data_IF_526926577864
#
_entry.id   IF_526926577864
#
_cell.length_a   1.000
_cell.length_b   1.000
_cell.length_c   1.000
_cell.angle_alpha   90.00
_cell.angle_beta   90.00
_cell.angle_gamma   90.00
#
_symmetry.space_group_name_H-M   'P 1'
#
loop_
_entity.id
_entity.type
_entity.pdbx_description
1 polymer ?
#
# COMPACT_ATOMS: atom_id res chain seq x y z
N UNK A 1 29.65 68.18 65.05
CA UNK A 1 30.58 69.02 64.09
C UNK A 1 31.60 68.18 63.70
N UNK A 2 31.80 67.31 62.21
CA UNK A 2 33.27 66.64 61.67
C UNK A 2 34.04 68.03 61.20
N UNK A 3 34.91 68.39 61.50
CA UNK A 3 36.07 69.19 61.81
C UNK A 3 36.34 68.84 60.20
N UNK A 4 36.66 70.02 59.09
CA UNK A 4 37.23 69.37 57.49
C UNK A 4 38.48 69.00 57.77
N UNK A 5 38.89 68.27 57.07
CA UNK A 5 40.28 67.80 56.89
C UNK A 5 40.73 68.60 55.75
N UNK A 6 41.80 69.29 56.41
CA UNK A 6 42.28 70.14 54.83
C UNK A 6 43.26 69.45 53.71
N UNK A 7 42.63 68.93 53.25
CA UNK A 7 44.41 68.16 52.57
C UNK A 7 44.65 68.68 51.84
N UNK A 8 45.83 68.34 51.01
CA UNK A 8 46.86 69.28 50.62
C UNK A 8 46.72 69.80 49.81
N UNK A 9 47.30 70.96 49.92
CA UNK A 9 46.82 72.32 49.07
C UNK A 9 46.95 71.80 47.29
N UNK A 10 46.08 72.61 46.94
CA UNK A 10 45.43 72.90 45.47
C UNK A 10 47.02 72.84 44.51
N UNK A 11 47.43 72.02 43.95
CA UNK A 11 48.29 71.63 42.86
C UNK A 11 48.38 73.09 41.90
N UNK A 12 49.54 73.73 42.43
CA UNK A 12 49.55 74.93 41.50
C UNK A 12 50.32 75.12 40.21
N UNK A 13 50.45 73.64 39.79
CA UNK A 13 50.95 73.16 38.80
C UNK A 13 50.13 73.54 37.25
N UNK A 14 48.83 73.41 37.96
CA UNK A 14 47.40 73.78 36.42
C UNK A 14 46.96 74.86 36.74
N UNK A 15 47.07 75.78 35.54
CA UNK A 15 46.57 77.27 35.74
C UNK A 15 45.08 77.46 35.28
N UNK A 16 44.33 75.84 35.13
CA UNK A 16 42.78 75.80 35.17
C UNK A 16 41.84 75.64 36.02
N UNK A 17 40.47 75.73 36.50
CA UNK A 17 39.89 75.28 37.37
C UNK A 17 39.95 73.53 37.39
N UNK A 18 39.96 72.79 38.14
CA UNK A 18 39.91 71.63 38.81
C UNK A 18 38.60 71.02 39.20
N UNK A 19 38.26 70.02 38.60
CA UNK A 19 37.49 69.43 39.24
C UNK A 19 36.95 67.58 39.57
N UNK A 20 36.25 67.58 41.11
CA UNK A 20 36.62 66.52 41.18
C UNK A 20 35.47 65.25 40.37
N UNK A 21 36.19 64.36 39.57
CA UNK A 21 35.43 62.92 39.36
C UNK A 21 35.12 62.10 39.37
N UNK A 22 34.31 61.42 39.89
CA UNK A 22 33.77 59.91 40.59
C UNK A 22 33.73 59.35 39.61
N UNK A 23 34.23 57.70 39.46
CA UNK A 23 33.63 56.60 38.24
C UNK A 23 34.29 55.54 38.78
N UNK A 24 33.34 55.13 39.02
CA UNK A 24 33.54 53.36 38.93
C UNK A 24 34.24 52.63 38.15
N UNK A 25 35.40 51.67 38.62
CA UNK A 25 35.81 51.10 37.02
C UNK A 25 36.01 49.69 37.38
N UNK A 26 36.19 49.05 36.66
CA UNK A 26 36.82 47.05 36.86
C UNK A 26 37.98 47.47 38.14
N UNK A 27 38.04 46.76 38.84
CA UNK A 27 39.44 46.53 39.82
C UNK A 27 40.45 46.38 39.29
N UNK A 28 40.30 45.35 37.67
CA UNK A 28 41.51 44.67 36.97
C UNK A 28 42.07 46.44 36.28
N UNK A 29 41.11 46.74 35.66
CA UNK A 29 41.81 48.39 35.23
C UNK A 29 42.24 49.38 36.09
N UNK A 30 41.58 49.57 37.11
CA UNK A 30 42.30 49.92 38.43
C UNK A 30 43.88 49.70 38.99
N UNK A 31 43.52 48.33 38.70
CA UNK A 31 45.13 48.35 39.30
C UNK A 31 46.19 47.91 38.57
N UNK A 32 45.74 47.89 36.59
CA UNK A 32 46.76 48.25 35.93
C UNK A 32 47.15 49.82 35.82
N UNK A 33 45.98 50.58 35.69
CA UNK A 33 46.05 51.97 35.84
C UNK A 33 47.56 52.54 36.95
N UNK A 34 47.19 52.08 38.06
CA UNK A 34 48.07 51.90 39.54
C UNK A 34 49.07 51.60 39.21
N UNK A 35 49.24 50.30 38.60
CA UNK A 35 50.97 49.82 37.96
C UNK A 35 51.69 50.90 37.14
N UNK A 36 51.04 51.20 36.03
CA UNK A 36 51.27 52.08 35.21
C UNK A 36 51.76 53.79 35.69
N UNK A 37 50.66 54.13 36.50
CA UNK A 37 51.33 55.38 36.93
C UNK A 37 52.47 55.52 38.25
N UNK A 38 52.45 54.47 38.85
CA UNK A 38 53.57 54.43 39.84
C UNK A 38 54.61 54.50 39.38
N UNK A 39 54.74 53.38 38.26
CA UNK A 39 56.37 53.24 37.04
C UNK A 39 56.78 54.21 36.61
N UNK A 40 55.73 55.43 36.18
CA UNK A 40 56.20 56.27 35.82
C UNK A 40 55.95 57.75 37.06
N UNK A 41 55.94 57.66 37.91
CA UNK A 41 56.51 58.45 39.35
C UNK A 41 55.25 59.65 38.95
N UNK A 42 53.94 59.64 38.45
CA UNK A 42 52.76 60.43 38.58
C UNK A 42 51.87 60.39 39.42
N UNK A 43 51.35 61.80 39.97
CA UNK A 43 49.65 61.32 40.51
C UNK A 43 49.21 60.75 39.90
N UNK A 44 47.80 60.53 40.30
CA UNK A 44 46.32 60.04 39.26
C UNK A 44 45.87 61.22 38.33
N UNK A 45 45.88 62.48 38.93
CA UNK A 45 45.43 63.57 38.56
C UNK A 45 46.23 63.88 37.22
N UNK A 46 47.53 63.60 37.15
CA UNK A 46 48.43 63.43 36.54
C UNK A 46 48.62 62.63 35.46
N UNK A 47 48.39 61.82 35.74
CA UNK A 47 48.63 59.99 35.02
C UNK A 47 47.41 60.86 33.85
N UNK A 48 46.03 60.84 34.83
CA UNK A 48 45.04 60.97 33.52
C UNK A 48 45.00 62.16 33.07
N UNK A 49 45.52 63.23 32.78
CA UNK A 49 45.83 64.61 32.32
C UNK A 49 46.89 63.69 31.13
N UNK A 50 47.80 63.41 31.61
CA UNK A 50 48.82 62.94 30.44
C UNK A 50 48.13 61.96 29.51
N UNK A 51 47.56 60.64 30.12
CA UNK A 51 47.02 60.32 29.03
C UNK A 51 45.92 60.59 28.31
N UNK A 52 45.06 61.89 28.69
CA UNK A 52 44.42 62.86 28.27
C UNK A 52 44.71 63.42 26.88
N UNK A 53 45.96 63.93 27.20
CA UNK A 53 46.58 64.86 26.21
C UNK A 53 47.12 63.65 25.22
N UNK A 54 47.74 62.07 25.24
CA UNK A 54 48.60 61.52 24.34
C UNK A 54 47.27 60.33 23.76
N UNK A 55 46.45 60.51 24.36
CA UNK A 55 44.98 59.50 23.86
C UNK A 55 45.02 60.02 22.27
N UNK A 56 45.25 59.43 21.06
CA UNK A 56 44.71 60.21 19.85
C UNK A 56 42.74 59.52 20.01
N UNK A 57 42.45 60.41 20.12
CA UNK A 57 40.84 60.59 19.86
C UNK A 57 40.36 60.00 18.78
N UNK A 58 40.68 60.12 17.58
CA UNK A 58 40.19 59.33 16.07
C UNK A 58 40.59 57.93 16.36
N UNK A 59 41.42 57.29 16.90
CA UNK A 59 41.86 55.81 17.33
C UNK A 59 40.60 55.51 17.99
N UNK A 60 40.35 56.33 19.49
CA UNK A 60 39.07 55.78 20.17
C UNK A 60 37.86 55.77 19.76
N UNK A 61 37.58 56.96 18.97
CA UNK A 61 36.24 56.87 17.89
C UNK A 61 35.96 55.90 17.13
N UNK A 62 37.42 55.52 16.26
CA UNK A 62 37.01 54.25 15.42
C UNK A 62 36.91 53.27 16.16
N UNK A 63 37.52 52.86 17.32
CA UNK A 63 37.51 51.67 18.11
C UNK A 63 36.07 51.72 18.63
N UNK A 64 35.45 52.77 19.07
CA UNK A 64 34.24 52.70 19.59
C UNK A 64 32.67 52.42 18.28
N UNK A 65 33.24 52.87 17.00
CA UNK A 65 32.35 52.58 15.50
C UNK A 65 32.30 51.14 15.51
N UNK A 66 33.66 50.36 15.43
CA UNK A 66 33.68 49.26 14.87
C UNK A 66 33.19 48.12 16.12
N UNK A 67 33.21 48.04 17.20
CA UNK A 67 32.15 47.86 18.33
C UNK A 67 30.77 48.37 17.83
N UNK A 68 30.69 49.23 17.85
CA UNK A 68 29.09 49.24 17.64
C UNK A 68 28.70 48.25 16.55
N UNK A 69 29.37 48.68 15.32
CA UNK A 69 28.94 48.08 14.29
C UNK A 69 29.26 46.30 14.12
N UNK A 70 30.52 45.56 15.26
CA UNK A 70 30.42 44.56 15.39
C UNK A 70 28.92 43.73 16.49
N UNK A 71 28.60 44.45 17.37
CA UNK A 71 27.30 44.35 17.91
C UNK A 71 25.93 44.66 16.65
N UNK A 72 25.64 45.13 16.06
CA UNK A 72 25.19 45.68 14.74
C UNK A 72 24.74 44.54 13.96
N UNK A 73 26.31 44.19 13.70
CA UNK A 73 26.24 42.81 12.82
C UNK A 73 25.74 40.99 13.03
N UNK A 74 26.35 41.61 14.40
CA UNK A 74 25.73 39.83 15.94
C UNK A 74 24.49 40.29 15.51
N UNK A 75 23.70 41.01 15.74
CA UNK A 75 22.30 41.33 15.77
C UNK A 75 21.51 40.92 14.81
N UNK A 76 22.07 41.54 13.05
CA UNK A 76 21.66 41.40 11.60
C UNK A 76 22.11 39.63 11.67
N UNK A 77 22.62 39.25 12.55
CA UNK A 77 22.67 37.88 11.59
C UNK A 77 22.22 37.00 13.02
N UNK A 78 21.64 37.23 13.55
CA UNK A 78 20.41 36.90 14.76
C UNK A 78 19.19 36.68 13.54
N UNK A 79 18.77 37.74 13.30
CA UNK A 79 17.84 38.39 12.82
C UNK A 79 17.45 37.47 11.41
N UNK A 80 19.16 37.33 10.72
CA UNK A 80 18.64 36.76 9.31
C UNK A 80 18.45 35.12 9.70
N UNK A 81 19.08 35.00 10.90
CA UNK A 81 18.71 33.35 11.31
C UNK A 81 17.75 33.06 11.54
N UNK A 82 17.04 33.75 12.03
CA UNK A 82 15.51 33.63 12.94
C UNK A 82 14.50 34.19 11.30
N UNK A 83 14.37 34.48 10.89
CA UNK A 83 14.10 34.84 9.24
C UNK A 83 14.29 33.49 8.33
N UNK A 84 15.36 32.96 8.41
CA UNK A 84 15.68 31.76 7.55
C UNK A 84 14.92 30.33 8.36
N UNK A 85 14.76 30.47 9.50
CA UNK A 85 14.00 29.18 10.16
C UNK A 85 12.66 29.85 9.66
N UNK A 86 11.76 30.61 9.95
CA UNK A 86 10.86 30.92 9.79
C UNK A 86 10.45 31.23 8.11
N UNK A 87 11.09 31.34 7.13
CA UNK A 87 11.20 30.89 6.22
C UNK A 87 10.96 29.38 5.62
N UNK A 88 11.85 28.43 6.32
CA UNK A 88 11.87 27.23 6.33
C UNK A 88 10.54 26.52 6.44
N UNK A 89 10.37 26.92 7.41
CA UNK A 89 8.95 26.44 8.65
C UNK A 89 7.29 26.76 7.25
N UNK A 90 7.61 28.04 6.89
CA UNK A 90 6.29 28.67 5.98
C UNK A 90 6.57 27.41 4.44
N UNK A 91 7.78 27.40 4.16
CA UNK A 91 7.55 26.35 2.61
C UNK A 91 6.96 24.98 3.09
N UNK A 92 7.68 24.55 4.33
CA UNK A 92 7.37 23.18 4.65
C UNK A 92 5.91 23.33 4.83
N UNK A 93 5.53 24.51 5.21
CA UNK A 93 3.77 24.57 5.30
C UNK A 93 2.74 24.84 3.46
N UNK A 94 3.60 25.33 3.07
CA UNK A 94 3.19 25.64 1.47
C UNK A 94 3.10 24.62 0.78
N UNK A 95 3.91 23.22 1.02
CA UNK A 95 4.15 22.08 0.61
C UNK A 95 2.81 21.09 0.93
N UNK A 96 2.79 21.29 2.02
CA UNK A 96 1.52 20.61 2.82
C UNK A 96 0.28 20.97 2.69
N UNK A 97 0.16 22.52 2.29
CA UNK A 97 -1.29 23.55 1.88
C UNK A 97 -1.21 22.41 0.24
N UNK A 98 -0.76 22.93 -0.32
CA UNK A 98 -0.68 22.19 -1.79
C UNK A 98 -1.10 20.94 -1.86
N UNK A 99 -0.42 20.11 -1.14
CA UNK A 99 -0.61 18.87 -1.42
C UNK A 99 -1.79 18.57 -0.94
N UNK A 100 -2.95 19.36 0.16
CA UNK A 100 -4.31 19.06 0.93
C UNK A 100 -5.25 19.73 -0.45
N UNK A 101 -4.79 20.95 -0.77
CA UNK A 101 -5.62 21.33 -1.83
C UNK A 101 -5.94 20.16 -3.13
N UNK A 102 -4.54 19.95 -3.70
CA UNK A 102 -4.47 19.12 -4.87
C UNK A 102 -5.28 17.32 -4.65
N UNK A 103 -5.21 16.98 -3.20
CA UNK A 103 -6.20 16.09 -2.70
C UNK A 103 -8.08 16.39 -2.74
N UNK A 104 -7.97 17.99 -2.14
CA UNK A 104 -9.49 18.19 -1.82
C UNK A 104 -10.20 18.41 -3.54
N UNK A 105 -9.13 18.62 -4.68
CA UNK A 105 -9.58 19.09 -6.37
C UNK A 105 -9.88 17.78 -6.44
N UNK A 106 -9.48 17.26 -6.41
CA UNK A 106 -9.45 14.72 -6.71
C UNK A 106 -10.71 14.84 -5.75
N UNK A 107 -11.21 15.07 -4.53
CA UNK A 107 -12.56 14.90 -3.41
C UNK A 107 -11.67 13.95 -2.85
N UNK A 108 -10.28 13.49 -2.72
CA UNK A 108 -9.87 12.57 -1.71
C UNK A 108 -9.02 12.89 -1.18
N UNK A 109 -8.83 12.12 0.19
CA UNK A 109 -7.86 12.35 1.54
C UNK A 109 -6.73 12.47 0.92
N UNK A 110 -5.59 12.68 1.53
CA UNK A 110 -3.99 13.19 1.32
C UNK A 110 -3.36 12.16 1.60
N UNK A 111 -3.39 11.29 2.30
CA UNK A 111 -3.32 10.11 2.09
C UNK A 111 -3.49 8.92 0.61
N UNK A 112 -4.74 9.34 0.35
CA UNK A 112 -5.55 8.45 -0.22
C UNK A 112 -4.85 9.57 -1.75
N UNK A 113 -4.85 10.34 -1.88
CA UNK A 113 -3.91 10.83 -3.13
C UNK A 113 -2.37 10.64 -3.37
N UNK A 114 -1.53 10.53 -2.23
CA UNK A 114 -0.12 10.59 -2.03
C UNK A 114 -0.01 8.48 -2.46
N UNK A 115 -1.33 7.86 -2.16
CA UNK A 115 -1.24 6.66 -2.29
C UNK A 115 -1.55 6.32 -4.10
N UNK A 116 -2.26 7.01 -4.74
CA UNK A 116 -2.81 6.97 -6.11
C UNK A 116 -1.95 7.31 -6.90
N UNK A 117 -1.04 8.44 -6.21
CA UNK A 117 0.10 9.34 -6.85
C UNK A 117 1.52 7.93 -7.58
N UNK A 118 1.27 7.26 -6.26
CA UNK A 118 2.74 6.11 -6.31
C UNK A 118 1.75 5.13 -7.04
N UNK A 119 0.69 4.48 -6.90
CA UNK A 119 0.29 3.57 -7.70
C UNK A 119 0.39 4.06 -9.50
N UNK A 120 0.04 5.26 -10.03
CA UNK A 120 0.16 5.94 -10.84
C UNK A 120 1.74 5.70 -11.48
N UNK A 121 2.85 6.39 -10.86
CA UNK A 121 4.10 6.27 -11.05
C UNK A 121 4.67 4.33 -11.63
N UNK A 122 4.23 3.40 -10.40
CA UNK A 122 4.17 2.52 -11.05
C UNK A 122 3.81 1.70 -11.89
N UNK A 123 2.27 2.09 -12.65
CA UNK A 123 1.61 1.37 -13.12
C UNK A 123 2.25 2.46 -15.08
N UNK A 124 3.01 3.67 -14.95
CA UNK A 124 3.46 3.82 -16.08
C UNK A 124 4.84 3.43 -16.21
N UNK A 125 5.63 2.53 -15.24
CA UNK A 125 6.78 1.74 -15.29
C UNK A 125 6.87 0.11 -15.21
N UNK A 126 5.00 0.12 -15.56
CA UNK A 126 5.23 -1.24 -15.23
C UNK A 126 5.85 -2.04 -16.34
N UNK A 127 6.09 -3.55 -16.20
CA UNK A 127 6.71 -4.00 -17.36
C UNK A 127 6.77 -5.75 -17.31
N UNK A 128 7.14 -5.98 -18.32
CA UNK A 128 6.04 -7.75 -18.19
C UNK A 128 7.72 -8.39 -17.51
N UNK A 129 7.60 -9.73 -16.78
CA UNK A 129 8.46 -10.63 -16.15
C UNK A 129 9.14 -9.74 -14.79
N UNK A 130 8.19 -8.79 -14.62
CA UNK A 130 9.23 -8.01 -13.32
C UNK A 130 8.27 -8.18 -11.99
N UNK A 131 8.64 -8.47 -10.75
CA UNK A 131 8.28 -8.70 -9.47
C UNK A 131 7.61 -7.53 -9.13
N UNK A 132 6.91 -7.59 -8.28
CA UNK A 132 6.36 -6.30 -7.81
C UNK A 132 7.26 -6.17 -6.64
N UNK A 133 7.78 -6.38 -5.93
CA UNK A 133 9.13 -5.69 -5.01
C UNK A 133 9.98 -4.99 -5.85
N UNK A 134 10.26 -5.93 -6.84
CA UNK A 134 11.53 -5.17 -8.08
C UNK A 134 11.01 -3.86 -8.24
N UNK A 135 9.70 -4.00 -8.90
CA UNK A 135 9.26 -2.50 -9.57
C UNK A 135 8.79 -1.66 -8.44
N UNK A 136 8.68 -1.68 -7.24
CA UNK A 136 8.42 -0.78 -6.17
C UNK A 136 9.84 -0.47 -5.87
N UNK A 137 10.74 -1.01 -5.58
CA UNK A 137 12.44 -0.65 -5.17
C UNK A 137 13.02 0.01 -6.72
N UNK A 138 12.84 -0.24 -7.70
CA UNK A 138 12.99 0.77 -9.02
C UNK A 138 12.69 1.95 -8.80
N UNK A 139 11.26 1.85 -9.12
CA UNK A 139 10.66 3.20 -9.28
C UNK A 139 10.50 4.61 -8.14
N UNK A 140 10.38 3.42 -6.79
CA UNK A 140 9.86 4.22 -5.69
C UNK A 140 10.85 4.28 -4.77
N UNK A 141 12.03 3.23 -4.70
CA UNK A 141 13.37 3.49 -3.78
C UNK A 141 12.67 2.54 -2.95
N UNK A 142 11.83 1.86 -2.77
CA UNK A 142 11.42 1.27 -1.83
C UNK A 142 11.88 0.14 -1.22
N UNK A 143 12.82 -0.67 -0.22
CA UNK A 143 12.86 -1.35 -0.09
C UNK A 143 12.13 -2.14 1.16
N UNK A 144 11.02 -1.89 2.02
CA UNK A 144 10.52 -2.26 3.35
C UNK A 144 9.36 -3.16 2.76
N UNK A 145 9.50 -4.40 2.77
CA UNK A 145 8.49 -5.09 2.82
C UNK A 145 7.33 -4.87 2.98
N UNK A 146 6.63 -4.85 4.54
CA UNK A 146 5.93 -3.75 5.03
C UNK A 146 5.15 -2.91 3.58
N UNK A 147 5.64 -2.06 3.39
CA UNK A 147 4.86 -1.35 2.76
C UNK A 147 4.93 -1.53 1.14
N UNK A 148 5.62 -2.36 0.33
CA UNK A 148 5.22 -2.95 -0.62
C UNK A 148 4.00 -3.63 -0.30
N UNK A 149 3.91 -4.74 0.27
CA UNK A 149 2.54 -5.49 0.66
C UNK A 149 1.23 -4.50 0.86
N UNK A 150 1.56 -3.19 1.65
CA UNK A 150 0.56 -2.49 1.76
C UNK A 150 -0.08 -1.73 0.50
N UNK A 151 1.04 -1.15 -0.70
CA UNK A 151 1.16 -0.73 -1.67
C UNK A 151 0.75 -2.28 -3.02
N UNK A 152 0.97 -3.25 -2.93
CA UNK A 152 0.18 -4.33 -3.25
C UNK A 152 -1.02 -4.57 -3.43
N UNK A 153 -1.66 -4.72 -1.91
CA UNK A 153 -2.62 -4.54 -1.38
C UNK A 153 -3.63 -3.09 -2.03
N UNK A 154 -3.47 -2.13 -2.14
CA UNK A 154 -4.14 -1.36 -2.51
C UNK A 154 -3.96 -1.29 -4.03
N UNK A 155 -3.49 -1.56 -4.94
CA UNK A 155 -3.27 -2.04 -6.41
C UNK A 155 -4.13 -3.39 -6.77
N UNK A 156 -4.27 -4.55 -6.15
CA UNK A 156 -4.73 -5.49 -6.36
C UNK A 156 -5.79 -6.59 -5.40
N UNK A 157 -6.37 -7.29 -5.27
CA UNK A 157 -7.22 -8.02 -4.84
C UNK A 157 -6.36 -9.21 -3.91
N UNK A 158 -6.12 -8.93 -3.44
CA UNK A 158 -4.83 -10.18 -2.44
C UNK A 158 -5.77 -10.80 -1.52
N UNK A 159 -6.58 -11.85 -2.32
CA UNK A 159 -7.16 -12.70 -0.74
C UNK A 159 -6.70 -14.43 -1.09
N UNK A 160 -6.73 -14.54 0.10
CA UNK A 160 -6.27 -16.39 0.69
C UNK A 160 -7.70 -17.56 0.26
N UNK A 161 -7.37 -18.00 -0.88
CA UNK A 161 -8.60 -19.21 -1.53
C UNK A 161 -9.07 -19.94 0.09
N UNK A 162 -10.38 -20.63 -0.34
CA UNK A 162 -10.68 -21.43 0.71
C UNK A 162 -10.16 -22.35 1.77
N UNK A 163 -9.12 -22.38 1.30
CA UNK A 163 -8.28 -23.71 1.80
C UNK A 163 -6.79 -22.68 2.20
N UNK A 164 -7.05 -21.72 2.86
CA UNK A 164 -6.27 -20.69 3.50
C UNK A 164 -4.75 -20.45 2.37
N UNK A 165 -4.95 -20.88 1.11
CA UNK A 165 -3.65 -20.70 0.16
C UNK A 165 -3.73 -19.59 -0.66
N UNK A 166 -2.48 -18.94 -1.29
CA UNK A 166 -2.74 -17.61 -1.62
C UNK A 166 -2.88 -18.06 -3.17
N UNK A 167 -3.90 -17.88 -3.83
CA UNK A 167 -4.02 -18.25 -5.64
C UNK A 167 -2.82 -17.92 -6.13
N UNK A 168 -2.59 -18.70 -7.38
CA UNK A 168 -1.74 -18.41 -8.75
C UNK A 168 -1.77 -17.18 -9.25
N UNK A 169 -2.64 -16.43 -9.25
CA UNK A 169 -2.87 -15.29 -9.61
C UNK A 169 -3.49 -13.82 -8.66
N UNK A 170 -3.02 -12.79 -8.93
CA UNK A 170 -3.91 -11.49 -8.52
C UNK A 170 -4.88 -10.77 -9.34
N UNK A 171 -5.85 -10.31 -9.57
CA UNK A 171 -5.99 -8.96 -10.65
C UNK A 171 -6.24 -7.78 -9.70
N UNK A 172 -5.94 -7.31 -10.46
CA UNK A 172 -5.96 -5.27 -9.93
C UNK A 172 -7.10 -4.96 -9.63
N UNK A 173 -7.40 -4.48 -8.30
CA UNK A 173 -8.66 -3.45 -7.53
C UNK A 173 -9.94 -2.72 -8.63
N UNK A 174 -10.66 -2.71 -8.61
CA UNK A 174 -11.57 -1.29 -9.36
C UNK A 174 -10.86 -0.59 -9.45
N UNK A 175 -10.36 0.27 -8.22
CA UNK A 175 -10.00 1.23 -7.66
C UNK A 175 -8.34 1.90 -7.97
N UNK A 176 -8.07 0.92 -8.60
CA UNK A 176 -6.80 0.98 -9.55
C UNK A 176 -6.57 0.70 -10.73
N UNK A 177 -7.53 1.52 -11.28
CA UNK A 177 -7.73 1.32 -13.41
C UNK A 177 -6.53 1.14 -13.80
N UNK A 178 -5.37 2.05 -13.01
CA UNK A 178 -3.75 1.89 -14.14
C UNK A 178 -3.47 1.14 -14.12
N UNK A 179 -3.92 0.04 -13.22
CA UNK A 179 -3.08 -1.35 -13.42
C UNK A 179 -4.55 -2.06 -14.22
N UNK A 180 -5.30 -1.65 -14.80
CA UNK A 180 -6.04 -2.89 -15.45
C UNK A 180 -5.64 -3.06 -17.10
N UNK A 181 -5.83 -4.51 -17.11
CA UNK A 181 -4.92 -4.91 -18.35
C UNK A 181 -3.92 -5.72 -17.45
N UNK A 182 -3.38 -5.70 -16.01
CA UNK A 182 -2.37 -6.42 -15.47
C UNK A 182 -2.61 -7.35 -14.92
N UNK A 183 -1.84 -8.20 -14.61
CA UNK A 183 -1.97 -9.56 -13.94
C UNK A 183 -1.09 -9.73 -13.26
N UNK A 184 -1.07 -10.33 -11.53
CA UNK A 184 0.11 -9.97 -10.81
C UNK A 184 0.17 -12.25 -10.90
N UNK A 185 1.24 -12.96 -11.05
CA UNK A 185 1.41 -14.24 -11.24
C UNK A 185 2.40 -14.73 -10.70
N UNK A 186 2.17 -16.02 -9.68
CA UNK A 186 3.41 -16.84 -9.43
C UNK A 186 4.03 -17.01 -10.18
N UNK A 187 5.65 -17.31 -10.21
CA UNK A 187 6.63 -17.76 -10.57
C UNK A 187 6.36 -19.05 -10.77
N UNK A 188 6.62 -19.94 -11.86
CA UNK A 188 6.35 -21.68 -12.27
C UNK A 188 7.66 -22.14 -11.81
N UNK A 189 8.70 -21.11 -11.45
CA UNK A 189 10.00 -21.83 -11.73
C UNK A 189 10.66 -21.66 -10.05
N UNK A 190 10.05 -21.30 -9.15
CA UNK A 190 11.00 -20.75 -8.03
C UNK A 190 9.92 -20.75 -6.81
N UNK A 191 10.18 -21.19 -6.09
CA UNK A 191 9.69 -21.36 -4.34
C UNK A 191 9.03 -19.60 -4.17
N UNK A 192 7.58 -19.49 -4.41
CA UNK A 192 7.80 -17.93 -3.76
C UNK A 192 7.94 -18.01 -2.39
N UNK A 193 8.97 -17.00 -2.00
CA UNK A 193 9.31 -16.63 -0.54
C UNK A 193 7.97 -16.43 0.18
N UNK A 194 7.15 -14.94 -1.01
CA UNK A 194 6.08 -13.90 -0.20
C UNK A 194 5.71 -13.37 -1.62
N UNK A 195 4.11 -12.50 -1.60
CA UNK A 195 3.46 -12.16 -2.20
C UNK A 195 3.79 -11.72 -3.26
N UNK A 196 4.65 -10.69 -2.37
CA UNK A 196 5.52 -9.82 -3.12
C UNK A 196 6.64 -9.91 -4.37
N UNK A 197 6.77 -10.96 -4.37
CA UNK A 197 7.88 -11.63 -5.52
C UNK A 197 6.76 -12.47 -6.92
N UNK A 198 5.43 -12.27 -6.80
CA UNK A 198 4.63 -12.43 -7.67
C UNK A 198 4.77 -11.64 -8.66
N UNK A 199 5.20 -11.65 -10.28
CA UNK A 199 5.56 -11.25 -11.40
C UNK A 199 4.49 -10.65 -12.05
N UNK A 200 4.76 -9.41 -12.57
CA UNK A 200 3.68 -8.41 -13.71
C UNK A 200 3.53 -9.09 -14.85
N UNK A 201 2.57 -9.70 -15.32
CA UNK A 201 2.39 -10.15 -16.60
C UNK A 201 0.65 -9.48 -17.08
N UNK A 202 0.86 -8.99 -18.86
CA UNK A 202 -0.18 -8.64 -18.87
C UNK A 202 -1.60 -9.82 -19.21
N UNK A 203 -2.83 -9.22 -18.90
CA UNK A 203 -4.11 -10.25 -19.28
C UNK A 203 -3.72 -10.84 -20.95
N UNK A 204 -3.30 -9.97 -22.11
CA UNK A 204 -2.96 -9.91 -22.83
C UNK A 204 -2.71 -11.42 -23.69
N UNK A 205 -1.27 -10.83 -22.70
CA UNK A 205 -0.30 -12.14 -23.26
C UNK A 205 -0.73 -13.56 -22.21
N UNK A 206 -1.19 -13.33 -21.32
CA UNK A 206 -1.67 -14.42 -20.66
C UNK A 206 -2.72 -15.21 -21.60
N UNK A 207 -3.82 -14.07 -22.11
CA UNK A 207 -4.58 -14.62 -23.19
C UNK A 207 -4.37 -15.44 -24.54
N UNK A 208 -2.87 -14.86 -25.12
CA UNK A 208 -2.18 -15.30 -25.80
C UNK A 208 -1.38 -16.54 -25.79
N UNK A 209 -0.73 -16.61 -24.35
CA UNK A 209 0.23 -17.39 -24.11
C UNK A 209 -0.95 -18.76 -23.92
N UNK A 210 -2.12 -18.64 -23.24
CA UNK A 210 -3.33 -19.43 -23.55
C UNK A 210 -3.68 -20.01 -24.54
N UNK A 211 -3.92 -19.01 -25.82
CA UNK A 211 -3.75 -19.20 -27.08
C UNK A 211 -3.11 -19.86 -27.95
N UNK A 212 -1.81 -19.78 -27.70
CA UNK A 212 -0.84 -20.44 -27.88
C UNK A 212 -0.57 -21.68 -27.25
N UNK A 213 -0.68 -22.01 -25.98
CA UNK A 213 -0.31 -23.15 -25.22
C UNK A 213 -1.84 -23.96 -25.70
N UNK A 214 -2.89 -23.51 -25.96
CA UNK A 214 -3.59 -24.26 -27.07
C UNK A 214 -3.69 -24.34 -28.85
N UNK A 215 -2.84 -23.66 -28.78
CA UNK A 215 -2.28 -23.70 -30.25
C UNK A 215 -1.47 -24.94 -30.91
N UNK A 216 -0.39 -25.06 -29.73
CA UNK A 216 1.00 -25.72 -29.77
C UNK A 216 0.07 -27.10 -28.83
N UNK A 217 -0.86 -26.95 -27.90
CA UNK A 217 -1.37 -28.40 -27.88
C UNK A 217 -2.02 -29.19 -29.09
N UNK A 218 -2.99 -27.93 -29.98
CA UNK A 218 -3.85 -28.43 -30.73
C UNK A 218 -2.81 -29.11 -31.87
N UNK A 219 -1.65 -28.67 -31.97
CA UNK A 219 -0.61 -29.73 -33.26
C UNK A 219 -0.22 -31.24 -32.52
N UNK A 220 -0.77 -31.06 -31.45
CA UNK A 220 -0.58 -33.00 -31.36
C UNK A 220 -1.15 -33.39 -30.50
N UNK A 221 -2.72 -33.20 -30.81
CA UNK A 221 -3.86 -33.78 -30.08
C UNK A 221 -5.02 -33.51 -31.20
N UNK A 222 -5.06 -34.92 -32.28
CA UNK A 222 -6.64 -34.87 -32.65
C UNK A 222 -7.70 -34.40 -31.51
N UNK A 223 -8.67 -34.07 -31.86
CA UNK A 223 -9.87 -33.87 -30.40
C UNK A 223 -10.14 -35.36 -30.28
N UNK A 224 -10.08 -35.81 -28.87
CA UNK A 224 -10.64 -36.72 -28.56
C UNK A 224 -11.75 -36.21 -28.11
N UNK A 225 -12.67 -36.77 -28.85
CA UNK A 225 -14.56 -36.67 -28.48
C UNK A 225 -13.72 -37.68 -27.28
N UNK A 226 -14.60 -37.45 -25.85
CA UNK A 226 -14.81 -38.02 -25.34
C UNK A 226 -16.08 -38.96 -25.73
N UNK A 227 -16.36 -40.48 -25.76
CA UNK A 227 -17.17 -40.90 -26.34
C UNK A 227 -18.07 -40.95 -25.00
N UNK A 228 -19.49 -40.63 -25.85
CA UNK A 228 -20.99 -40.56 -24.47
C UNK A 228 -20.75 -42.07 -23.94
N UNK A 229 -20.95 -42.04 -23.10
CA UNK A 229 -21.31 -43.83 -22.31
C UNK A 229 -22.82 -44.09 -23.05
N UNK A 230 -22.59 -45.28 -23.48
CA UNK A 230 -24.01 -45.87 -24.36
C UNK A 230 -23.42 -47.18 -23.66
N UNK A 231 -24.80 -48.01 -23.90
CA UNK A 231 -25.22 -49.28 -23.27
C UNK A 231 -25.02 -49.74 -21.55
N UNK A 232 -24.25 -50.77 -21.09
CA UNK A 232 -24.17 -50.99 -20.22
C UNK A 232 -23.14 -49.96 -19.27
N UNK A 233 -22.21 -49.58 -19.80
CA UNK A 233 -21.72 -47.87 -19.56
C UNK A 233 -22.66 -47.23 -18.72
N UNK A 234 -23.32 -46.27 -19.27
CA UNK A 234 -24.29 -45.40 -19.25
C UNK A 234 -25.31 -46.19 -17.54
N UNK A 235 -25.84 -47.42 -18.22
CA UNK A 235 -26.17 -47.99 -16.91
C UNK A 235 -25.71 -47.70 -15.51
N UNK A 236 -24.17 -48.79 -15.58
CA UNK A 236 -23.70 -48.31 -14.37
C UNK A 236 -23.20 -46.86 -14.00
N UNK A 237 -23.06 -46.02 -14.75
CA UNK A 237 -22.84 -44.41 -14.53
C UNK A 237 -24.13 -43.85 -13.90
N UNK A 238 -25.21 -44.10 -14.24
CA UNK A 238 -26.62 -43.77 -13.84
C UNK A 238 -27.01 -45.02 -12.63
N UNK A 239 -26.77 -45.51 -12.25
CA UNK A 239 -26.73 -46.75 -11.29
C UNK A 239 -25.97 -46.09 -9.91
N UNK A 240 -25.04 -45.38 -10.01
CA UNK A 240 -23.81 -44.74 -9.47
C UNK A 240 -24.60 -43.48 -8.59
N UNK A 241 -25.11 -42.89 -9.66
CA UNK A 241 -25.76 -41.33 -9.46
C UNK A 241 -26.97 -41.38 -8.60
N UNK A 242 -27.93 -42.39 -8.62
CA UNK A 242 -29.27 -42.89 -8.48
C UNK A 242 -29.08 -43.35 -6.76
N UNK A 243 -27.85 -44.19 -6.96
CA UNK A 243 -27.73 -44.74 -5.33
C UNK A 243 -27.31 -43.44 -4.26
N UNK A 244 -26.62 -42.74 -4.78
CA UNK A 244 -25.98 -41.20 -3.80
C UNK A 244 -27.08 -40.35 -3.61
N UNK A 245 -28.40 -40.29 -4.49
CA UNK A 245 -29.48 -39.53 -4.50
C UNK A 245 -30.20 -40.44 -3.48
N UNK A 246 -30.61 -41.84 -3.73
CA UNK A 246 -31.04 -42.73 -2.44
C UNK A 246 -30.57 -42.74 -1.32
N UNK A 247 -29.41 -42.50 -1.29
CA UNK A 247 -28.92 -42.21 -0.11
C UNK A 247 -28.86 -41.29 1.03
N UNK A 248 -28.69 -40.02 0.20
CA UNK A 248 -29.72 -38.36 0.32
C UNK A 248 -30.95 -38.35 0.90
N UNK A 249 -31.83 -39.50 0.15
CA UNK A 249 -32.96 -39.12 0.08
C UNK A 249 -33.34 -40.20 1.14
N UNK A 250 -32.89 -40.98 1.79
CA UNK A 250 -32.86 -42.28 2.93
C UNK A 250 -32.37 -41.30 4.23
N UNK A 251 -31.47 -40.53 4.61
CA UNK A 251 -31.41 -39.89 5.35
C UNK A 251 -32.28 -38.90 5.71
N UNK A 252 -33.16 -38.22 5.07
CA UNK A 252 -34.02 -37.34 5.16
C UNK A 252 -35.22 -38.20 5.85
N UNK A 253 -35.34 -39.18 5.12
CA UNK A 253 -36.27 -40.34 5.99
C UNK A 253 -36.41 -40.86 7.13
N UNK A 254 -34.86 -41.82 7.80
CA UNK A 254 -34.79 -41.80 8.93
C UNK A 254 -34.81 -40.84 9.71
N UNK A 255 -34.22 -39.39 9.57
CA UNK A 255 -34.04 -38.13 10.42
C UNK A 255 -35.94 -37.91 10.33
N UNK A 256 -36.91 -38.18 9.98
CA UNK A 256 -38.36 -38.22 9.76
C UNK A 256 -38.47 -36.93 9.28
N UNK A 257 -37.95 -36.10 8.30
CA UNK A 257 -37.87 -34.77 7.32
C UNK A 257 -38.48 -35.68 6.21
N UNK A 258 -39.73 -36.31 6.16
CA UNK A 258 -40.52 -36.51 4.71
C UNK A 258 -40.79 -35.56 4.32
N UNK A 259 -40.98 -34.35 4.78
CA UNK A 259 -41.83 -33.79 3.48
C UNK A 259 -40.43 -32.97 2.71
N UNK A 260 -39.12 -32.65 3.67
CA UNK A 260 -38.04 -32.27 3.17
C UNK A 260 -37.67 -33.25 2.25
N UNK A 261 -37.78 -35.13 2.02
CA UNK A 261 -37.17 -35.86 1.02
C UNK A 261 -37.63 -35.57 0.00
N UNK A 262 -39.23 -35.31 0.12
CA UNK A 262 -40.27 -35.19 -1.23
C UNK A 262 -39.46 -33.88 -2.03
N UNK A 263 -39.26 -32.49 -0.72
CA UNK A 263 -38.77 -31.35 -1.94
C UNK A 263 -37.11 -31.54 -2.53
N UNK A 264 -36.29 -32.63 -1.92
CA UNK A 264 -35.00 -32.99 -2.56
C UNK A 264 -35.45 -33.48 -3.55
N UNK A 265 -36.60 -34.41 -3.77
CA UNK A 265 -36.72 -35.35 -5.23
C UNK A 265 -37.05 -34.56 -6.04
N UNK A 266 -38.02 -33.62 -5.80
CA UNK A 266 -38.73 -32.58 -6.70
C UNK A 266 -38.11 -31.36 -7.40
N UNK A 267 -36.83 -30.51 -6.45
CA UNK A 267 -36.16 -29.48 -6.76
C UNK A 267 -34.57 -29.89 -6.96
N UNK A 268 -33.96 -30.73 -5.93
CA UNK A 268 -32.59 -30.68 -5.87
C UNK A 268 -32.24 -32.28 -6.53
N UNK A 269 -33.45 -32.86 -7.38
CA UNK A 269 -32.74 -34.28 -7.81
C UNK A 269 -32.34 -33.66 -9.43
N UNK A 270 -33.56 -32.85 -10.04
CA UNK A 270 -33.66 -32.78 -11.33
C UNK A 270 -32.32 -32.22 -12.29
N UNK A 271 -31.68 -30.67 -11.46
CA UNK A 271 -30.51 -30.02 -11.89
C UNK A 271 -29.10 -31.08 -11.85
N UNK A 272 -29.51 -31.83 -11.05
CA UNK A 272 -28.13 -33.02 -10.82
C UNK A 272 -28.10 -34.23 -11.92
N UNK A 273 -29.54 -34.61 -12.33
CA UNK A 273 -29.69 -35.56 -13.08
C UNK A 273 -29.21 -35.26 -14.42
N UNK A 274 -29.88 -33.71 -15.16
CA UNK A 274 -29.56 -33.51 -16.62
C UNK A 274 -27.95 -33.09 -16.54
N UNK A 275 -27.19 -32.59 -15.47
CA UNK A 275 -25.60 -32.81 -15.62
C UNK A 275 -24.90 -34.36 -16.06
N UNK A 276 -25.75 -35.00 -15.06
CA UNK A 276 -25.53 -36.60 -15.40
C UNK A 276 -25.57 -37.08 -16.70
N UNK A 277 -27.00 -36.88 -17.66
CA UNK A 277 -27.11 -36.73 -18.77
C UNK A 277 -26.12 -36.64 -19.73
N UNK A 278 -25.89 -35.34 -19.77
CA UNK A 278 -25.01 -34.80 -20.69
C UNK A 278 -23.80 -35.49 -21.06
N UNK A 279 -23.28 -36.41 -19.91
CA UNK A 279 -22.11 -37.63 -20.37
C UNK A 279 -22.48 -38.60 -20.91
N UNK A 280 -23.84 -39.18 -21.47
CA UNK A 280 -24.86 -40.39 -22.03
C UNK A 280 -25.20 -40.16 -23.10
N UNK A 281 -25.23 -41.38 -24.20
CA UNK A 281 -25.38 -41.18 -25.36
C UNK A 281 -27.34 -40.57 -25.49
N UNK A 282 -27.65 -39.60 -25.75
CA UNK A 282 -28.91 -39.13 -25.68
C UNK A 282 -30.07 -40.16 -26.35
N UNK A 283 -29.65 -41.00 -27.20
CA UNK A 283 -29.90 -42.18 -27.95
C UNK A 283 -30.72 -43.39 -26.30
N UNK A 284 -29.41 -43.28 -25.93
CA UNK A 284 -29.43 -44.08 -24.73
C UNK A 284 -29.82 -43.69 -23.00
N UNK A 285 -30.00 -42.35 -23.21
CA UNK A 285 -30.20 -42.05 -21.85
C UNK A 285 -31.77 -42.45 -21.06
N UNK A 286 -32.92 -42.52 -21.97
CA UNK A 286 -33.97 -43.12 -21.57
C UNK A 286 -34.43 -44.41 -21.22
N UNK A 287 -33.68 -45.45 -21.75
CA UNK A 287 -33.42 -46.71 -21.68
C UNK A 287 -32.64 -46.92 -20.87
N UNK A 288 -31.72 -46.24 -20.19
CA UNK A 288 -30.73 -46.91 -19.22
C UNK A 288 -30.99 -46.16 -17.62
N UNK A 289 -31.89 -44.97 -18.08
CA UNK A 289 -32.80 -44.49 -16.65
C UNK A 289 -33.95 -45.58 -15.78
N UNK A 290 -34.48 -45.95 -16.75
CA UNK A 290 -35.48 -46.62 -16.61
C UNK A 290 -34.78 -47.97 -16.34
N UNK A 291 -33.86 -48.69 -17.15
CA UNK A 291 -33.36 -50.09 -16.48
C UNK A 291 -32.81 -49.95 -15.44
N UNK A 292 -32.16 -48.92 -14.95
CA UNK A 292 -31.90 -49.18 -13.28
C UNK A 292 -32.48 -48.83 -12.57
N UNK A 293 -33.95 -47.80 -12.86
CA UNK A 293 -35.18 -48.00 -11.70
C UNK A 293 -35.66 -49.52 -11.80
N UNK A 294 -35.93 -49.89 -12.60
CA UNK A 294 -36.88 -51.38 -12.88
C UNK A 294 -35.22 -52.43 -11.97
N UNK A 295 -34.03 -52.60 -12.17
CA UNK A 295 -33.32 -53.36 -11.48
C UNK A 295 -33.29 -53.27 -10.16
N UNK A 296 -33.72 -52.25 -9.37
CA UNK A 296 -33.61 -51.43 -8.13
C UNK A 296 -35.10 -51.25 -7.81
N UNK A 297 -35.68 -52.11 -8.38
CA UNK A 297 -37.03 -51.73 -7.94
C UNK A 297 -37.83 -52.71 -6.51
N UNK A 298 -37.08 -53.29 -6.50
CA UNK A 298 -37.34 -54.43 -5.06
C UNK A 298 -36.38 -54.14 -4.29
N UNK A 299 -35.21 -53.35 -4.80
CA UNK A 299 -34.09 -53.00 -3.84
C UNK A 299 -34.17 -51.68 -2.74
N UNK A 300 -34.96 -50.74 -3.44
CA UNK A 300 -34.87 -49.33 -2.80
C UNK A 300 -36.32 -49.46 -2.40
N UNK A 301 -36.76 -48.08 -1.76
CA UNK A 301 -37.92 -47.77 -0.87
C UNK A 301 -38.91 -47.46 -2.21
N UNK A 302 -40.13 -47.77 -1.87
CA UNK A 302 -41.34 -48.05 -3.48
C UNK A 302 -41.47 -46.57 -3.31
N UNK A 303 -41.57 -45.80 -2.13
CA UNK A 303 -42.28 -44.13 -2.43
C UNK A 303 -40.78 -43.36 -2.78
N UNK A 304 -39.41 -43.82 -2.71
CA UNK A 304 -38.37 -43.36 -3.94
C UNK A 304 -38.58 -43.43 -5.15
N UNK A 305 -38.52 -44.67 -5.15
CA UNK A 305 -38.45 -45.21 -6.81
C UNK A 305 -39.57 -44.30 -7.64
N UNK A 306 -41.14 -44.92 -6.70
CA UNK A 306 -42.34 -43.87 -7.77
C UNK A 306 -41.67 -42.33 -7.96
N UNK A 307 -41.34 -41.69 -6.65
CA UNK A 307 -41.18 -40.48 -6.96
C UNK A 307 -39.87 -40.03 -7.73
N UNK A 308 -38.65 -40.84 -7.71
CA UNK A 308 -37.86 -40.97 -9.05
C UNK A 308 -37.86 -41.01 -10.16
N UNK A 309 -38.78 -42.06 -10.29
CA UNK A 309 -39.42 -42.26 -11.86
C UNK A 309 -40.08 -40.92 -12.64
N UNK A 310 -41.41 -40.49 -11.71
CA UNK A 310 -42.17 -39.55 -11.95
C UNK A 310 -41.27 -38.14 -12.27
N UNK A 311 -40.16 -38.15 -11.63
CA UNK A 311 -39.32 -36.94 -12.29
C UNK A 311 -38.20 -37.03 -13.09
N UNK A 312 -37.97 -38.62 -13.29
CA UNK A 312 -37.69 -38.99 -14.83
C UNK A 312 -37.85 -38.66 -15.98
N UNK A 313 -39.36 -39.38 -15.77
CA UNK A 313 -40.42 -38.71 -16.80
C UNK A 313 -40.63 -37.90 -17.00
N UNK A 314 -40.97 -36.81 -16.38
CA UNK A 314 -40.67 -35.24 -16.16
C UNK A 314 -39.48 -34.50 -17.30
N UNK A 315 -38.28 -34.85 -16.90
CA UNK A 315 -37.14 -34.40 -17.14
C UNK A 315 -37.00 -35.05 -18.74
N UNK A 316 -37.43 -36.23 -19.10
CA UNK A 316 -36.60 -36.92 -20.51
C UNK A 316 -37.96 -36.74 -21.43
N UNK A 317 -39.52 -36.31 -21.19
CA UNK A 317 -40.25 -35.77 -22.16
C UNK A 317 -40.35 -34.34 -22.32
N UNK A 318 -39.72 -33.50 -21.54
CA UNK A 318 -39.69 -31.96 -21.65
C UNK A 318 -38.43 -32.29 -22.77
N UNK A 319 -38.37 -32.53 -23.45
CA UNK A 319 -37.65 -32.38 -24.79
C UNK A 319 -36.52 -31.75 -25.12
N UNK A 320 -35.43 -31.40 -23.86
CA UNK A 320 -34.29 -30.79 -24.11
C UNK A 320 -32.87 -31.74 -24.31
N UNK A 321 -32.97 -32.61 -24.87
CA UNK A 321 -32.01 -34.01 -24.99
C UNK A 321 -32.21 -34.13 -26.09
N UNK A 322 -33.26 -33.87 -27.04
CA UNK A 322 -33.16 -34.20 -28.53
C UNK A 322 -32.38 -33.44 -29.39
N UNK A 323 -31.42 -32.56 -29.39
CA UNK A 323 -30.81 -31.38 -30.57
C UNK A 323 -29.47 -32.00 -29.78
N UNK A 324 -28.72 -32.44 -31.25
CA UNK A 324 -27.60 -32.39 -31.42
C UNK A 324 -27.23 -31.50 -31.49
N UNK A 325 -26.23 -30.85 -30.76
CA UNK A 325 -25.36 -29.22 -30.83
C UNK A 325 -24.79 -29.78 -32.09
N UNK A 326 -25.62 -28.77 -33.03
CA UNK A 326 -24.99 -28.49 -34.44
C UNK A 326 -24.04 -27.90 -34.32
N UNK A 327 -22.93 -28.15 -34.51
CA UNK A 327 -21.24 -27.43 -34.10
C UNK A 327 -21.41 -26.66 -35.87
N UNK A 328 -21.64 -25.62 -35.72
CA UNK A 328 -21.17 -24.25 -36.06
C UNK A 328 -19.32 -24.46 -36.80
N UNK A 329 -19.24 -25.47 -38.20
CA UNK A 329 -18.21 -25.53 -38.56
C UNK A 329 -18.08 -24.10 -39.54
N UNK A 330 -17.34 -22.89 -39.02
CA UNK A 330 -16.90 -22.37 -39.89
C UNK A 330 -15.87 -22.50 -40.85
N UNK A 331 -16.32 -22.49 -42.36
CA UNK A 331 -15.14 -22.70 -43.02
C UNK A 331 -14.79 -21.72 -43.64
#
# INVERSE_FOLDING_TARGET
MRIPARGPGRPRKWNSPLVQWRADIPQEDYELAEEERLKLGLSRAEWFHWMLRHVKLDVMELIAKVKHQEEYIKQLEKEKQALLEEREKLLARIERLELELEALKQGRSVRSYQDALKLKELAKNAREGVSWKALCAEVLGLRDEGKIKDLMKLAFVVRKNERNTWPGKFYPKDIAEEFHGWVLMRPKDRQVADIIDYVLYREDTLKAAKGLAVGEAAKEKVPEVKPLKSGPAAERYLEMAFEVIYHEYMNYITTKQGKKAKEFIEEKVPPRLERTFQDIDPADVRRAAFAVLEKHESDWNEAFVSNLRRVLTRILNAGQYARPLEVKADV
#
